data_IF_561136507766
#
_entry.id   IF_561136507766
#
_cell.length_a   1.000
_cell.length_b   1.000
_cell.length_c   1.000
_cell.angle_alpha   90.00
_cell.angle_beta   90.00
_cell.angle_gamma   90.00
#
_symmetry.space_group_name_H-M   'P 1'
#
loop_
_entity.id
_entity.type
_entity.pdbx_description
1 polymer ?
#
# COMPACT_ATOMS: atom_id res chain seq x y z
N UNK A 1 -39.59 2.41 -1.18
CA UNK A 1 -39.63 3.22 0.08
C UNK A 1 -38.21 2.90 0.61
N UNK A 2 -37.82 4.59 0.14
CA UNK A 2 -35.68 4.73 0.70
C UNK A 2 -35.69 4.74 2.19
N UNK A 3 -35.17 4.14 2.88
CA UNK A 3 -34.67 4.08 4.53
C UNK A 3 -33.06 5.20 4.52
N UNK A 4 -33.07 6.59 4.50
CA UNK A 4 -31.45 7.48 4.68
C UNK A 4 -31.49 6.97 5.88
N UNK A 5 -29.98 6.17 5.98
CA UNK A 5 -29.33 6.55 7.08
C UNK A 5 -28.36 7.38 7.49
N UNK A 6 -28.45 8.25 8.34
CA UNK A 6 -27.54 9.27 8.26
C UNK A 6 -26.76 8.97 9.94
N UNK A 7 -25.39 9.26 8.98
CA UNK A 7 -24.10 8.71 9.80
C UNK A 7 -23.38 10.11 10.79
N UNK A 8 -24.32 9.80 11.88
CA UNK A 8 -23.54 11.53 12.56
C UNK A 8 -21.84 10.88 12.94
N UNK A 9 -20.83 11.90 12.43
CA UNK A 9 -19.95 11.53 13.28
C UNK A 9 -19.34 12.31 14.42
N UNK A 10 -19.27 11.70 15.54
CA UNK A 10 -18.88 12.52 16.70
C UNK A 10 -17.76 12.63 17.17
N UNK A 11 -16.98 13.76 16.70
CA UNK A 11 -15.61 14.13 17.14
C UNK A 11 -15.28 14.26 18.47
N UNK A 12 -15.15 13.46 19.52
CA UNK A 12 -14.64 13.89 21.00
C UNK A 12 -13.21 13.88 20.96
N UNK A 13 -12.72 15.28 20.75
CA UNK A 13 -11.54 16.13 21.56
C UNK A 13 -11.42 16.83 22.69
N UNK A 14 -10.98 15.81 23.81
CA UNK A 14 -10.68 16.64 24.72
C UNK A 14 -9.74 15.56 25.60
N UNK A 15 -7.94 16.24 25.63
CA UNK A 15 -7.44 15.41 26.32
C UNK A 15 -6.61 16.61 27.14
N UNK A 16 -7.06 17.07 28.11
CA UNK A 16 -6.61 18.12 28.77
C UNK A 16 -5.74 17.60 29.70
N UNK A 17 -3.92 17.93 29.75
CA UNK A 17 -3.11 17.38 30.53
C UNK A 17 -2.54 18.55 31.25
N UNK A 18 -3.08 19.05 32.50
CA UNK A 18 -2.57 19.63 33.32
C UNK A 18 -1.38 18.98 33.79
N UNK A 19 -0.36 19.56 33.32
CA UNK A 19 1.31 18.98 33.82
C UNK A 19 1.75 20.34 34.94
N UNK A 20 2.47 20.29 35.92
CA UNK A 20 2.70 20.98 36.95
C UNK A 20 4.15 21.00 36.60
N UNK A 21 4.37 22.49 36.43
CA UNK A 21 6.08 22.51 36.19
C UNK A 21 6.81 22.53 37.25
N UNK A 22 7.77 21.42 37.60
CA UNK A 22 8.99 22.01 37.84
C UNK A 22 9.87 22.19 37.63
N UNK A 23 10.32 23.53 37.99
CA UNK A 23 11.53 24.41 37.66
C UNK A 23 12.73 23.60 38.49
N UNK A 24 13.51 23.23 37.19
CA UNK A 24 14.69 22.50 37.72
C UNK A 24 15.76 23.27 36.83
N UNK A 25 16.56 24.70 37.66
CA UNK A 25 17.85 24.74 37.28
C UNK A 25 18.65 24.27 36.75
N UNK A 26 18.87 23.67 35.27
CA UNK A 26 19.86 23.12 34.94
C UNK A 26 20.67 24.10 33.55
N UNK A 27 22.38 24.09 34.20
CA UNK A 27 23.19 24.85 33.40
C UNK A 27 23.09 24.93 32.54
N UNK A 28 23.11 26.42 31.49
CA UNK A 28 22.45 26.88 30.75
C UNK A 28 24.13 26.40 29.34
N UNK A 29 25.32 25.55 29.82
CA UNK A 29 26.02 24.64 28.87
C UNK A 29 25.60 23.60 28.28
N UNK A 30 24.51 23.42 28.54
CA UNK A 30 23.93 21.78 28.12
C UNK A 30 23.24 22.17 26.92
N UNK A 31 22.40 23.31 27.26
CA UNK A 31 21.22 23.44 26.13
C UNK A 31 21.95 23.98 24.90
N UNK A 32 22.95 24.92 24.97
CA UNK A 32 23.38 25.54 23.65
C UNK A 32 23.56 24.58 22.93
N UNK A 33 24.85 23.22 22.81
CA UNK A 33 25.27 22.39 22.51
C UNK A 33 24.36 21.62 22.16
N UNK A 34 22.56 21.17 22.72
CA UNK A 34 21.35 20.61 22.17
C UNK A 34 20.53 21.35 21.11
N UNK A 35 21.05 22.57 21.01
CA UNK A 35 20.50 23.25 19.68
C UNK A 35 21.13 23.71 18.75
N UNK A 36 22.42 23.59 18.65
CA UNK A 36 23.72 23.04 17.51
C UNK A 36 22.89 21.67 17.05
N UNK A 37 23.27 20.56 17.52
CA UNK A 37 23.17 18.94 17.22
C UNK A 37 21.44 19.29 16.74
N UNK A 38 20.56 20.07 17.28
CA UNK A 38 19.63 19.82 16.61
C UNK A 38 18.92 20.57 15.00
N UNK A 39 19.72 21.68 15.10
CA UNK A 39 19.54 22.37 13.61
C UNK A 39 20.77 21.77 12.93
N UNK A 40 21.51 20.94 13.06
CA UNK A 40 22.38 19.75 11.98
C UNK A 40 21.26 18.92 11.81
N UNK A 41 20.04 18.62 11.94
CA UNK A 41 19.12 17.52 11.46
C UNK A 41 18.02 17.85 10.91
N UNK A 42 17.86 18.96 10.82
CA UNK A 42 16.45 19.64 9.72
C UNK A 42 16.72 19.69 8.15
N UNK A 43 16.54 19.21 7.23
CA UNK A 43 16.79 19.53 5.97
C UNK A 43 16.25 18.37 5.19
N UNK A 44 16.45 18.54 3.68
CA UNK A 44 15.92 17.66 2.91
C UNK A 44 16.34 15.55 3.18
N UNK A 45 15.10 14.84 3.16
CA UNK A 45 15.41 13.64 3.22
C UNK A 45 14.59 12.57 1.73
N UNK A 46 15.80 11.77 1.24
CA UNK A 46 15.33 10.70 0.59
C UNK A 46 15.67 9.67 1.09
N UNK A 47 14.73 8.69 1.00
CA UNK A 47 14.21 7.15 1.50
C UNK A 47 13.77 6.38 0.56
N UNK A 48 14.90 4.67 0.47
CA UNK A 48 14.16 3.80 -0.51
C UNK A 48 14.80 2.33 0.56
N UNK A 49 13.56 1.83 0.09
CA UNK A 49 13.59 0.55 0.77
C UNK A 49 12.63 -0.95 0.26
N UNK A 50 13.55 -1.77 0.55
CA UNK A 50 12.52 -3.11 0.36
C UNK A 50 12.10 -4.14 1.35
N UNK A 51 10.61 -4.04 0.97
CA UNK A 51 9.64 -4.95 2.40
C UNK A 51 9.28 -5.94 1.76
N UNK A 52 8.43 -6.88 2.59
CA UNK A 52 7.86 -8.04 2.11
C UNK A 52 6.66 -7.78 2.30
N UNK A 53 5.39 -8.14 1.91
CA UNK A 53 3.98 -7.77 2.47
C UNK A 53 2.87 -8.66 2.15
N UNK A 54 2.55 -8.66 3.16
CA UNK A 54 1.15 -9.79 3.52
C UNK A 54 -0.09 -8.93 3.47
N UNK A 55 -0.98 -9.51 2.22
CA UNK A 55 -2.50 -9.09 2.43
C UNK A 55 -3.39 -9.66 2.69
N UNK A 56 -4.81 -9.06 3.74
CA UNK A 56 -5.91 -9.33 4.12
C UNK A 56 -6.92 -8.57 3.66
N UNK A 57 -8.23 -9.45 3.77
CA UNK A 57 -9.75 -8.98 3.53
C UNK A 57 -9.78 -9.42 1.70
N UNK A 58 -10.69 -8.06 1.13
CA UNK A 58 -10.95 -8.63 -0.27
C UNK A 58 -10.48 -7.98 -1.19
N UNK A 59 -10.00 -8.27 -2.45
CA UNK A 59 -9.77 -7.50 -3.75
C UNK A 59 -11.12 -6.85 -4.22
N UNK A 60 -12.25 -7.97 -4.18
CA UNK A 60 -13.85 -7.03 -4.14
C UNK A 60 -15.08 -8.22 -3.98
N UNK A 61 -15.92 -7.68 -3.95
CA UNK A 61 -17.31 -8.35 -3.25
C UNK A 61 -18.12 -8.48 -4.72
N UNK A 62 -19.04 -9.61 -4.89
CA UNK A 62 -19.97 -9.97 -5.39
C UNK A 62 -19.58 -9.64 -7.05
N UNK A 63 -18.71 -10.40 -7.61
CA UNK A 63 -17.70 -10.50 -8.50
C UNK A 63 -18.24 -11.45 -9.15
N UNK A 64 -18.20 -11.24 -10.82
CA UNK A 64 -19.15 -12.93 -11.60
C UNK A 64 -18.22 -13.30 -12.02
N UNK A 65 -17.72 -14.84 -11.26
CA UNK A 65 -16.99 -15.82 -11.43
C UNK A 65 -17.12 -16.09 -13.11
N UNK A 66 -16.16 -17.37 -13.60
CA UNK A 66 -15.98 -17.64 -14.94
C UNK A 66 -17.23 -19.02 -14.81
N UNK A 67 -17.89 -19.61 -14.00
CA UNK A 67 -19.41 -19.88 -13.62
C UNK A 67 -20.57 -19.19 -14.33
N UNK A 68 -20.38 -17.61 -13.90
CA UNK A 68 -21.63 -16.63 -13.44
C UNK A 68 -22.11 -16.89 -12.36
N UNK A 69 -21.49 -17.23 -11.55
CA UNK A 69 -21.79 -17.38 -9.81
C UNK A 69 -21.01 -16.15 -9.45
N UNK A 70 -22.11 -15.19 -8.50
CA UNK A 70 -21.36 -14.25 -7.61
C UNK A 70 -20.36 -14.65 -6.78
N UNK A 71 -19.04 -14.28 -6.50
CA UNK A 71 -17.77 -14.40 -5.79
C UNK A 71 -17.00 -13.56 -5.34
N UNK A 72 -17.01 -13.94 -4.17
CA UNK A 72 -15.84 -12.83 -3.41
C UNK A 72 -14.45 -13.20 -3.89
N UNK A 73 -13.75 -12.10 -3.94
CA UNK A 73 -12.14 -12.64 -3.85
C UNK A 73 -11.26 -11.70 -2.96
N UNK A 74 -11.07 -13.15 -2.09
CA UNK A 74 -10.21 -12.45 -0.75
C UNK A 74 -8.77 -12.61 -1.54
N UNK A 75 -7.72 -11.68 -0.87
CA UNK A 75 -6.42 -11.47 -1.27
C UNK A 75 -5.84 -12.73 -0.67
N UNK A 76 -6.21 -12.96 0.21
CA UNK A 76 -5.31 -14.85 0.90
C UNK A 76 -5.60 -15.92 0.14
N UNK A 77 -6.72 -15.57 -0.70
CA UNK A 77 -7.06 -16.68 -1.86
C UNK A 77 -6.22 -16.35 -3.60
N UNK A 78 -6.21 -15.03 -4.00
CA UNK A 78 -5.41 -14.48 -4.85
C UNK A 78 -4.00 -14.31 -4.90
N UNK A 79 -3.22 -13.97 -3.66
CA UNK A 79 -1.69 -13.93 -3.61
C UNK A 79 -1.27 -14.76 -2.35
N UNK A 80 0.10 -14.93 -2.62
CA UNK A 80 0.65 -15.46 -1.24
C UNK A 80 1.37 -14.03 -0.52
N UNK A 81 2.34 -13.24 -1.39
CA UNK A 81 3.09 -12.18 -0.71
C UNK A 81 3.34 -11.38 -1.96
N UNK A 82 3.58 -10.49 -1.29
CA UNK A 82 4.18 -8.88 -2.69
C UNK A 82 5.58 -8.84 -1.92
N UNK A 83 6.42 -8.17 -2.84
CA UNK A 83 7.68 -7.40 -2.92
C UNK A 83 7.51 -6.20 -3.42
N UNK A 84 7.26 -4.32 -2.27
CA UNK A 84 7.17 -3.57 -2.29
C UNK A 84 8.46 -3.16 -1.94
N UNK A 85 8.79 -2.71 -2.94
CA UNK A 85 9.73 -1.49 -3.51
C UNK A 85 9.24 0.04 -3.10
N UNK A 86 9.90 0.56 -2.18
CA UNK A 86 9.11 1.78 -0.87
C UNK A 86 10.44 3.07 -1.79
N UNK A 87 9.95 3.85 -2.08
CA UNK A 87 10.53 5.20 -2.29
C UNK A 87 9.59 6.33 -1.02
N UNK A 88 10.62 7.36 -0.53
CA UNK A 88 10.02 8.43 0.10
C UNK A 88 11.12 9.54 -0.03
N UNK A 89 10.42 10.76 -0.08
CA UNK A 89 11.08 11.67 0.00
C UNK A 89 10.56 13.05 0.76
N UNK A 90 10.89 14.19 1.19
CA UNK A 90 10.07 14.83 2.01
C UNK A 90 11.57 15.61 2.88
N UNK A 91 11.00 16.63 4.26
CA UNK A 91 11.74 17.48 4.39
C UNK A 91 11.49 16.78 6.25
N UNK A 92 12.71 17.00 7.01
CA UNK A 92 12.77 17.15 8.66
C UNK A 92 12.90 18.53 9.03
N UNK A 93 11.72 18.89 9.21
CA UNK A 93 11.67 20.36 9.59
C UNK A 93 12.35 20.78 11.12
N UNK A 94 12.52 19.71 11.82
CA UNK A 94 13.62 19.76 12.81
C UNK A 94 13.59 18.59 13.46
N UNK A 95 14.37 18.05 14.52
CA UNK A 95 14.68 16.49 14.69
C UNK A 95 13.46 15.60 14.71
N UNK A 96 12.71 15.96 15.31
CA UNK A 96 11.52 15.22 15.99
C UNK A 96 10.32 15.04 14.78
N UNK A 97 10.49 16.28 13.75
CA UNK A 97 9.62 15.84 12.94
C UNK A 97 9.61 16.08 11.78
N UNK A 98 9.36 15.15 10.62
CA UNK A 98 8.85 14.76 9.32
C UNK A 98 8.25 14.82 8.20
N UNK A 99 7.53 15.53 7.36
CA UNK A 99 7.31 15.69 6.38
C UNK A 99 7.26 15.14 5.08
N UNK A 100 6.59 14.52 4.53
CA UNK A 100 6.85 13.93 3.10
C UNK A 100 5.53 12.90 2.35
N UNK A 101 6.41 12.87 1.10
CA UNK A 101 5.55 12.00 0.28
C UNK A 101 6.09 10.65 0.22
N UNK A 102 5.38 9.12 0.11
CA UNK A 102 5.73 8.09 0.44
C UNK A 102 5.15 7.60 -1.11
N UNK A 103 5.94 6.72 -1.82
CA UNK A 103 5.36 6.02 -2.48
C UNK A 103 5.86 4.19 -2.64
N UNK A 104 4.89 2.92 -3.11
CA UNK A 104 5.82 2.06 -3.40
C UNK A 104 4.90 1.05 -4.43
N UNK A 105 5.73 0.68 -5.07
CA UNK A 105 5.58 -0.22 -6.29
C UNK A 105 5.90 -1.33 -5.60
N UNK A 106 4.53 -2.80 -5.99
CA UNK A 106 4.51 -3.94 -5.68
C UNK A 106 4.37 -4.88 -6.43
N UNK A 107 5.45 -6.11 -6.81
CA UNK A 107 4.77 -7.53 -7.59
C UNK A 107 4.49 -8.21 -6.53
N UNK A 108 3.36 -8.64 -6.78
CA UNK A 108 2.03 -9.30 -6.32
C UNK A 108 2.73 -10.93 -7.01
N UNK A 109 2.77 -11.77 -5.68
CA UNK A 109 3.18 -13.07 -6.35
C UNK A 109 1.81 -14.12 -5.83
N UNK A 110 0.93 -13.64 -7.44
CA UNK A 110 -0.03 -14.74 -7.56
C UNK A 110 -0.65 -16.17 -7.08
N UNK A 111 -1.47 -16.50 -6.61
CA UNK A 111 -1.43 -18.09 -6.42
C UNK A 111 -1.56 -18.87 -7.43
N UNK A 112 -1.43 -19.83 -8.09
CA UNK A 112 -1.85 -20.26 -8.86
C UNK A 112 -3.26 -21.49 -8.68
N UNK A 113 -4.53 -20.97 -8.99
CA UNK A 113 -5.69 -21.54 -8.97
C UNK A 113 -6.77 -21.36 -9.65
N UNK A 114 -7.76 -21.70 -9.64
CA UNK A 114 -9.35 -22.07 -10.97
C UNK A 114 -9.33 -20.20 -10.49
N UNK A 115 -9.35 -19.48 -9.81
CA UNK A 115 -9.95 -18.33 -8.92
C UNK A 115 -8.96 -17.22 -9.48
N UNK A 116 -7.77 -17.57 -9.41
CA UNK A 116 -7.17 -15.86 -9.19
C UNK A 116 -5.42 -16.37 -10.61
N UNK A 117 -5.28 -17.28 -10.52
CA UNK A 117 -4.23 -17.74 -11.69
C UNK A 117 -4.88 -19.52 -11.67
N UNK A 118 -5.31 -19.09 -12.84
CA UNK A 118 -5.57 -20.96 -13.34
C UNK A 118 -4.30 -21.47 -14.03
N UNK A 119 -4.02 -22.87 -13.81
CA UNK A 119 -3.24 -23.93 -14.58
C UNK A 119 -2.89 -23.02 -16.31
N UNK A 120 -1.82 -23.38 -16.81
CA UNK A 120 -1.48 -22.86 -18.29
C UNK A 120 -1.91 -20.80 -18.65
N UNK A 121 -1.92 -20.35 -17.52
CA UNK A 121 -2.36 -19.15 -17.73
C UNK A 121 -1.28 -17.83 -17.30
N UNK A 122 -0.62 -16.92 -17.61
CA UNK A 122 0.36 -16.23 -17.51
C UNK A 122 -0.48 -14.92 -16.72
N UNK A 123 0.02 -14.77 -15.37
CA UNK A 123 -0.68 -13.91 -14.49
C UNK A 123 0.46 -12.68 -14.03
N UNK A 124 0.29 -11.79 -14.22
CA UNK A 124 1.18 -10.56 -14.12
C UNK A 124 0.33 -9.55 -13.13
N UNK A 125 0.50 -9.30 -11.36
CA UNK A 125 -0.19 -8.32 -10.71
C UNK A 125 0.52 -7.74 -9.99
N UNK A 126 0.89 -6.21 -10.47
CA UNK A 126 1.36 -5.32 -9.47
C UNK A 126 0.59 -4.30 -8.87
N UNK A 127 1.02 -3.47 -7.67
CA UNK A 127 0.42 -2.43 -7.24
C UNK A 127 1.11 -1.45 -6.74
N UNK A 128 0.71 -0.27 -7.07
CA UNK A 128 1.10 1.69 -6.76
C UNK A 128 0.59 1.38 -5.42
N UNK A 129 0.87 2.69 -4.65
CA UNK A 129 0.60 2.95 -3.58
C UNK A 129 1.55 4.00 -3.54
N UNK A 130 0.46 5.58 -2.90
CA UNK A 130 1.68 6.50 -2.78
C UNK A 130 0.21 7.62 -2.09
N UNK A 131 1.10 8.70 -1.32
CA UNK A 131 0.53 9.46 -0.67
C UNK A 131 1.69 10.31 0.23
N UNK A 132 0.54 11.48 0.98
CA UNK A 132 1.27 11.95 2.09
C UNK A 132 1.77 11.36 3.27
N UNK A 133 2.86 11.52 3.98
CA UNK A 133 3.06 11.22 5.04
C UNK A 133 3.81 12.50 6.36
N UNK A 134 3.32 11.93 7.36
CA UNK A 134 4.22 12.83 8.46
C UNK A 134 4.58 11.42 9.35
N UNK A 135 5.89 12.25 10.19
CA UNK A 135 6.73 11.20 11.06
C UNK A 135 7.11 11.75 12.27
N UNK A 136 7.47 11.35 13.73
CA UNK A 136 7.65 11.62 14.57
C UNK A 136 8.74 10.73 15.15
N UNK A 137 9.98 11.15 15.20
CA UNK A 137 11.19 11.02 15.49
C UNK A 137 11.51 11.14 17.01
N UNK A 138 11.21 9.60 17.93
CA UNK A 138 11.25 9.59 19.89
C UNK A 138 12.87 10.24 20.05
N UNK A 139 13.88 9.78 19.49
CA UNK A 139 15.09 10.15 19.87
C UNK A 139 16.35 10.64 18.84
N UNK A 140 16.02 11.27 18.34
CA UNK A 140 16.96 11.68 17.02
C UNK A 140 18.72 11.91 17.57
N UNK A 141 18.69 12.26 18.61
CA UNK A 141 20.23 12.57 19.23
C UNK A 141 21.20 10.77 18.95
N UNK A 142 20.35 10.04 19.26
CA UNK A 142 20.75 8.90 19.58
C UNK A 142 21.55 8.52 18.21
N UNK A 143 22.49 7.16 18.31
CA UNK A 143 22.78 6.40 17.56
C UNK A 143 21.53 5.79 16.60
N UNK A 144 20.68 5.51 17.23
CA UNK A 144 19.36 4.46 16.81
C UNK A 144 18.14 5.41 17.11
N UNK A 145 17.14 5.82 16.07
CA UNK A 145 16.53 6.74 16.15
C UNK A 145 14.90 6.28 15.54
N UNK A 146 14.58 5.77 16.96
CA UNK A 146 13.04 4.97 16.52
C UNK A 146 12.02 6.18 16.38
N UNK A 147 10.75 5.81 15.29
CA UNK A 147 9.96 6.62 14.99
C UNK A 147 8.65 5.97 14.45
N UNK A 148 7.39 6.67 14.50
CA UNK A 148 6.49 6.46 13.90
C UNK A 148 5.89 7.45 13.07
N UNK A 149 5.53 6.68 12.15
CA UNK A 149 4.75 7.66 10.84
C UNK A 149 3.16 7.37 10.92
N UNK A 150 2.28 8.07 10.40
CA UNK A 150 0.85 8.39 9.72
C UNK A 150 1.30 8.64 8.17
N UNK A 151 0.21 8.30 7.67
CA UNK A 151 0.04 8.27 5.82
C UNK A 151 -1.25 8.11 5.87
N UNK A 152 -1.82 8.89 4.60
CA UNK A 152 -2.99 8.12 3.82
C UNK A 152 -2.60 7.70 2.48
N UNK A 153 -3.27 7.69 1.47
CA UNK A 153 -3.00 8.00 0.10
C UNK A 153 -4.16 7.09 -0.77
N UNK A 154 -3.50 6.98 -2.26
CA UNK A 154 -4.29 5.68 -2.98
C UNK A 154 -3.30 5.19 -3.60
N UNK A 155 -4.08 4.00 -3.84
CA UNK A 155 -3.42 2.54 -4.57
C UNK A 155 -4.13 1.89 -5.77
N UNK A 156 -3.50 1.57 -6.94
CA UNK A 156 -3.90 0.90 -7.85
C UNK A 156 -3.47 0.15 -8.27
N UNK A 157 -4.30 -1.19 -7.97
CA UNK A 157 -4.14 -2.80 -8.48
C UNK A 157 -4.42 -3.10 -9.87
N UNK A 158 -3.12 -3.47 -10.35
CA UNK A 158 -3.48 -4.25 -11.87
C UNK A 158 -3.34 -5.42 -12.08
N UNK A 159 -4.12 -6.06 -13.05
CA UNK A 159 -3.81 -7.45 -13.07
C UNK A 159 -4.26 -7.31 -14.36
N UNK A 160 -3.00 -8.22 -14.83
CA UNK A 160 -3.10 -8.88 -16.17
C UNK A 160 -3.03 -10.40 -16.27
N UNK A 161 -4.40 -11.29 -17.05
CA UNK A 161 -4.08 -12.55 -16.78
C UNK A 161 -4.52 -12.91 -18.54
N UNK A 162 -3.00 -13.82 -19.09
CA UNK A 162 -3.60 -14.62 -20.27
C UNK A 162 -3.44 -16.08 -20.26
N UNK A 163 -4.06 -16.57 -21.35
CA UNK A 163 -3.68 -17.76 -21.35
C UNK A 163 -4.80 -18.55 -22.30
N UNK A 164 -4.49 -19.57 -22.75
CA UNK A 164 -5.02 -21.07 -23.81
C UNK A 164 -6.35 -21.43 -22.78
N UNK A 165 -7.31 -21.25 -23.46
CA UNK A 165 -8.93 -22.55 -22.68
C UNK A 165 -9.18 -22.69 -24.05
N UNK A 166 -10.18 -23.83 -23.36
CA UNK A 166 -11.22 -23.92 -24.75
C UNK A 166 -12.92 -23.20 -24.35
N UNK A 167 -13.50 -22.76 -25.29
CA UNK A 167 -15.03 -22.41 -25.28
C UNK A 167 -15.93 -23.23 -25.82
N UNK A 168 -17.49 -23.30 -25.21
CA UNK A 168 -18.18 -24.14 -25.56
C UNK A 168 -18.73 -23.55 -27.19
N UNK A 169 -18.89 -24.28 -28.15
CA UNK A 169 -19.52 -23.30 -29.42
C UNK A 169 -21.13 -24.16 -29.10
N UNK A 170 -21.41 -22.75 -29.48
CA UNK A 170 -23.25 -23.08 -30.06
C UNK A 170 -23.35 -24.13 -30.73
N UNK A 171 -23.06 -24.71 -31.47
CA UNK A 171 -23.05 -25.68 -32.67
C UNK A 171 -23.10 -27.04 -31.60
N UNK A 172 -22.47 -27.12 -30.64
CA UNK A 172 -22.15 -28.54 -29.67
C UNK A 172 -20.22 -28.55 -29.83
N UNK A 173 -19.82 -28.91 -29.02
CA UNK A 173 -18.22 -29.21 -28.59
C UNK A 173 -17.28 -27.98 -28.40
N UNK A 174 -15.69 -28.12 -28.44
CA UNK A 174 -15.20 -26.88 -27.80
C UNK A 174 -14.26 -26.18 -29.08
N UNK A 175 -14.06 -25.04 -28.43
CA UNK A 175 -12.88 -24.35 -29.77
C UNK A 175 -11.75 -24.02 -28.45
N UNK A 176 -10.27 -24.38 -29.24
CA UNK A 176 -9.54 -23.43 -29.10
C UNK A 176 -9.88 -21.68 -28.42
N UNK A 177 -9.92 -21.69 -27.60
CA UNK A 177 -9.55 -19.90 -27.16
C UNK A 177 -8.51 -19.41 -26.39
N UNK A 178 -8.22 -17.93 -26.97
CA UNK A 178 -6.90 -17.36 -26.13
C UNK A 178 -7.71 -15.93 -25.46
N UNK A 179 -7.59 -16.09 -24.06
CA UNK A 179 -8.11 -15.24 -23.20
C UNK A 179 -7.02 -13.85 -22.60
N UNK A 180 -7.02 -12.72 -22.96
CA UNK A 180 -6.50 -11.56 -22.68
C UNK A 180 -7.39 -10.56 -21.38
N UNK A 181 -7.20 -10.72 -20.52
CA UNK A 181 -8.43 -9.76 -19.35
C UNK A 181 -7.39 -8.67 -18.87
N UNK A 182 -7.27 -7.67 -18.80
CA UNK A 182 -6.59 -6.58 -18.36
C UNK A 182 -7.91 -5.62 -17.03
N UNK A 183 -7.68 -5.52 -15.54
CA UNK A 183 -8.10 -5.22 -14.85
C UNK A 183 -7.02 -4.20 -14.00
N UNK A 184 -7.75 -2.83 -13.73
CA UNK A 184 -7.42 -2.33 -12.59
C UNK A 184 -8.08 -1.71 -11.70
N UNK A 185 -7.81 -1.56 -10.58
CA UNK A 185 -8.91 -1.57 -9.09
C UNK A 185 -8.01 -0.49 -8.22
N UNK A 186 -8.69 0.74 -8.19
CA UNK A 186 -8.40 1.77 -7.66
C UNK A 186 -9.74 2.04 -6.66
N UNK A 187 -8.58 2.92 -5.54
CA UNK A 187 -9.13 3.35 -3.92
C UNK A 187 -8.24 3.95 -3.12
N UNK A 188 -9.13 4.39 -2.14
CA UNK A 188 -8.18 5.05 -1.28
C UNK A 188 -7.61 4.00 0.11
N UNK A 189 -5.87 4.46 0.53
CA UNK A 189 -5.71 4.01 1.89
C UNK A 189 -5.76 5.11 2.64
N UNK A 190 -6.83 4.44 3.26
CA UNK A 190 -7.51 5.70 4.74
C UNK A 190 -6.42 5.65 5.74
N UNK A 191 -5.81 4.69 5.89
CA UNK A 191 -4.68 5.34 7.03
C UNK A 191 -3.63 4.18 6.75
N UNK A 192 -2.66 4.64 6.76
CA UNK A 192 -0.94 3.50 7.14
C UNK A 192 -0.51 4.12 8.18
N UNK A 193 0.14 3.52 9.09
CA UNK A 193 1.04 3.32 10.54
C UNK A 193 2.18 3.07 9.74
N UNK A 194 3.32 3.28 9.78
CA UNK A 194 4.46 2.77 10.02
C UNK A 194 4.97 3.47 11.49
N UNK A 195 6.14 2.07 11.36
CA UNK A 195 7.33 2.25 12.67
C UNK A 195 8.52 1.93 12.25
N UNK A 196 9.34 2.01 12.75
CA UNK A 196 11.23 2.21 12.21
C UNK A 196 11.83 2.61 13.24
N UNK A 197 13.15 2.24 12.68
CA UNK A 197 14.15 2.99 13.49
C UNK A 197 15.16 2.92 12.74
N UNK A 198 16.07 4.23 12.88
CA UNK A 198 16.89 4.76 11.61
C UNK A 198 18.29 4.66 12.62
N UNK A 199 19.32 3.57 12.14
CA UNK A 199 21.14 3.55 12.61
C UNK A 199 21.52 4.51 11.86
N UNK A 200 22.06 5.31 12.57
CA UNK A 200 22.95 6.24 11.62
C UNK A 200 24.22 5.80 11.39
N UNK A 201 24.45 5.49 10.04
CA UNK A 201 25.97 4.66 9.46
C UNK A 201 26.77 5.56 9.32
N UNK A 202 26.65 7.05 8.71
CA UNK A 202 27.33 8.07 8.51
C UNK A 202 26.77 9.31 8.60
N UNK A 203 27.21 10.51 8.17
CA UNK A 203 26.26 11.79 8.36
C UNK A 203 25.08 12.38 6.99
N UNK A 204 25.09 11.35 6.44
CA UNK A 204 24.48 11.75 5.41
C UNK A 204 23.98 10.18 5.08
N UNK A 205 24.17 9.11 5.70
CA UNK A 205 23.41 7.79 5.13
C UNK A 205 23.06 7.20 6.90
N UNK A 206 21.69 6.53 6.90
CA UNK A 206 21.16 5.67 8.12
C UNK A 206 20.29 4.27 7.31
N UNK A 207 20.45 3.52 7.71
CA UNK A 207 19.59 2.74 7.48
C UNK A 207 18.66 2.11 8.99
N UNK A 208 17.56 1.28 8.50
CA UNK A 208 16.77 0.40 9.72
C UNK A 208 15.90 -0.26 9.05
N UNK A 209 15.16 -0.97 10.27
CA UNK A 209 14.52 -1.55 9.46
C UNK A 209 12.82 -0.49 9.74
N UNK A 210 12.09 -1.11 8.91
CA UNK A 210 10.44 -0.25 8.70
C UNK A 210 9.70 -1.76 9.10
N UNK A 211 8.20 -1.19 9.63
CA UNK A 211 6.93 -2.34 9.53
C UNK A 211 6.05 -1.30 9.32
N UNK A 212 5.38 -1.86 8.29
CA UNK A 212 3.91 -0.91 8.20
C UNK A 212 2.42 -1.95 8.29
N UNK A 213 1.68 -1.14 8.50
CA UNK A 213 0.56 -1.50 8.28
C UNK A 213 -0.49 -0.73 7.75
N UNK A 214 -1.28 -0.80 7.13
CA UNK A 214 -2.29 0.21 6.21
C UNK A 214 -3.55 -0.63 6.08
N UNK A 215 -4.98 0.19 6.11
CA UNK A 215 -5.61 -0.26 5.36
C UNK A 215 -6.64 0.79 4.15
N UNK A 216 -7.51 -0.13 3.49
CA UNK A 216 -7.81 0.63 2.51
C UNK A 216 -9.09 -0.15 1.39
N UNK A 217 -9.34 0.12 0.56
CA UNK A 217 -10.64 -0.72 -0.43
C UNK A 217 -10.21 0.13 -1.72
N UNK A 218 -10.28 -0.84 -2.62
CA UNK A 218 -10.88 -0.41 -3.86
C UNK A 218 -12.25 -0.44 -4.45
N UNK A 219 -12.67 0.75 -4.51
CA UNK A 219 -13.82 1.04 -5.02
C UNK A 219 -13.75 1.35 -6.39
N UNK A 220 -12.91 1.56 -7.35
CA UNK A 220 -13.24 1.56 -8.76
C UNK A 220 -12.49 0.75 -9.36
N UNK A 221 -13.19 -0.12 -10.42
CA UNK A 221 -12.82 -1.08 -11.23
C UNK A 221 -12.77 -0.92 -12.78
N UNK A 222 -12.08 -1.09 -13.61
CA UNK A 222 -11.49 -0.40 -14.59
C UNK A 222 -11.07 -1.99 -15.49
N UNK A 223 -11.63 -1.97 -16.59
CA UNK A 223 -10.81 -3.24 -17.73
C UNK A 223 -11.52 -3.65 -19.18
N UNK A 224 -10.81 -4.35 -19.58
CA UNK A 224 -11.48 -5.21 -20.72
C UNK A 224 -11.01 -6.72 -20.79
N UNK A 225 -11.41 -7.41 -21.48
CA UNK A 225 -10.99 -8.69 -21.53
C UNK A 225 -11.14 -9.43 -23.23
N UNK A 226 -10.61 -9.56 -23.82
CA UNK A 226 -10.74 -9.87 -24.51
C UNK A 226 -10.82 -11.66 -25.24
N UNK A 227 -11.46 -11.94 -25.93
CA UNK A 227 -11.66 -13.41 -26.41
C UNK A 227 -11.79 -13.85 -27.68
N UNK A 228 -10.21 -14.38 -28.43
CA UNK A 228 -9.92 -14.97 -29.52
C UNK A 228 -10.23 -16.47 -29.69
N UNK A 229 -11.21 -16.75 -30.41
CA UNK A 229 -11.35 -18.56 -30.57
C UNK A 229 -11.05 -18.44 -31.94
N UNK A 230 -10.07 -19.97 -32.41
CA UNK A 230 -9.87 -19.84 -33.65
C UNK A 230 -10.86 -20.08 -34.46
N UNK A 231 -10.77 -18.97 -35.85
CA UNK A 231 -11.34 -18.82 -36.81
C UNK A 231 -12.89 -17.99 -36.75
N UNK A 232 -12.66 -17.47 -35.30
CA UNK A 232 -13.37 -16.51 -35.46
C UNK A 232 -13.37 -14.64 -35.22
N UNK A 233 -13.85 -13.87 -35.53
CA UNK A 233 -13.18 -12.29 -34.78
C UNK A 233 -13.12 -12.47 -33.71
N UNK A 234 -12.42 -11.66 -32.70
CA UNK A 234 -11.71 -11.48 -31.85
C UNK A 234 -12.89 -10.32 -31.19
N UNK A 235 -13.44 -10.86 -30.16
CA UNK A 235 -14.30 -10.18 -28.83
C UNK A 235 -14.05 -9.39 -28.18
N UNK A 236 -14.15 -8.28 -27.69
CA UNK A 236 -13.71 -7.50 -26.29
C UNK A 236 -14.74 -6.63 -25.40
N UNK A 237 -14.65 -7.17 -24.28
CA UNK A 237 -16.07 -6.75 -23.67
C UNK A 237 -15.11 -6.20 -22.36
N UNK A 238 -15.78 -5.12 -21.80
CA UNK A 238 -15.52 -4.41 -20.48
C UNK A 238 -15.96 -5.35 -19.25
N UNK A 239 -14.61 -5.65 -18.23
CA UNK A 239 -14.98 -6.11 -17.25
C UNK A 239 -16.22 -5.92 -16.24
N UNK A 240 -16.77 -6.58 -15.54
CA UNK A 240 -18.18 -6.50 -14.92
C UNK A 240 -17.75 -6.15 -13.40
N UNK A 241 -18.55 -4.56 -13.24
CA UNK A 241 -18.58 -4.21 -11.87
C UNK A 241 -18.81 -5.39 -10.53
N UNK A 242 -17.99 -4.62 -9.59
CA UNK A 242 -18.10 -5.55 -8.56
C UNK A 242 -18.40 -4.43 -7.23
N UNK A 243 -18.82 -4.84 -6.05
CA UNK A 243 -18.45 -4.51 -4.93
C UNK A 243 -16.98 -4.10 -4.39
N UNK A 244 -17.06 -2.60 -3.50
CA UNK A 244 -16.34 -2.59 -2.72
C UNK A 244 -15.11 -3.51 -2.42
N UNK A 245 -13.74 -3.97 -2.46
CA UNK A 245 -12.96 -4.87 -1.27
C UNK A 245 -11.87 -3.84 -0.64
N UNK A 246 -12.69 -3.86 0.69
CA UNK A 246 -11.83 -3.25 1.76
C UNK A 246 -10.79 -4.31 2.19
N UNK A 247 -9.68 -4.53 2.32
CA UNK A 247 -8.42 -4.56 2.57
C UNK A 247 -7.40 -3.93 3.52
N UNK A 248 -6.59 -4.74 4.76
CA UNK A 248 -5.79 -4.39 5.24
C UNK A 248 -4.25 -4.71 4.85
N UNK A 249 -3.06 -4.57 4.28
CA UNK A 249 -1.72 -4.67 4.35
C UNK A 249 -0.62 -4.55 5.38
N UNK A 250 -0.10 -5.53 5.09
CA UNK A 250 1.28 -4.96 6.08
C UNK A 250 2.34 -5.53 5.84
N UNK A 251 3.73 -4.85 6.06
CA UNK A 251 5.00 -4.89 5.38
C UNK A 251 5.75 -4.85 6.19
N UNK A 252 6.88 -5.52 6.40
CA UNK A 252 8.20 -5.46 7.05
C UNK A 252 9.32 -5.35 5.99
N UNK A 253 10.40 -4.74 6.71
CA UNK A 253 11.73 -4.56 5.61
C UNK A 253 12.63 -3.77 6.02
N UNK A 254 13.08 -3.09 5.15
CA UNK A 254 14.65 -2.46 5.49
C UNK A 254 14.66 -1.31 4.40
N UNK A 255 15.16 0.24 5.03
CA UNK A 255 15.13 1.74 4.20
C UNK A 255 16.72 1.85 4.73
N UNK A 256 16.93 2.87 3.31
CA UNK A 256 17.94 3.35 3.37
C UNK A 256 17.57 4.85 3.35
N UNK A 257 18.15 5.57 4.59
CA UNK A 257 17.75 7.29 4.02
C UNK A 257 19.05 8.25 4.01
N UNK A 258 19.04 9.32 2.85
CA UNK A 258 20.29 9.77 2.81
C UNK A 258 19.65 11.06 3.03
N UNK A 259 20.31 11.99 3.64
CA UNK A 259 19.82 13.71 4.33
C UNK A 259 21.30 14.28 3.37
N UNK A 260 20.50 15.43 3.26
CA UNK A 260 21.10 16.47 2.83
C UNK A 260 21.31 17.42 3.69
N UNK A 261 22.61 17.86 4.21
CA UNK A 261 22.57 19.07 5.73
C UNK A 261 23.13 19.89 4.71
#
# INVERSE_FOLDING_TARGET
MAKKHRWTLAVIASLGVSGTAWAQERESGAVEMDVRAAHGMSGPQVAIGVNLGLGLGHVYKDGTSRTGAREDLKITDAANASLPLLAEVGYRLNPRFYVGLWGSWEKVFTKTNDISCPENFDCNNYQWRFGPEVRYHINPASGFDPWVGLSVGMEILKSHVKGDTQVPLPTGGFAPARIDTRVEDRGPTYARISVGGDVRVSNYLALGPIITASVGSYTVRTGEQTVTVTGLPAQTSAVSAVDDGFHALFTLGVRGIFRAF
#
